data_IF_380832923493
#
_entry.id   IF_380832923493
#
_cell.length_a   1.000
_cell.length_b   1.000
_cell.length_c   1.000
_cell.angle_alpha   90.00
_cell.angle_beta   90.00
_cell.angle_gamma   90.00
#
_symmetry.space_group_name_H-M   'P 1'
#
loop_
_entity.id
_entity.type
_entity.pdbx_description
1 polymer ?
#
# COMPACT_ATOMS: atom_id res chain seq x y z
N UNK A 1 -48.19 58.20 92.78
CA UNK A 1 -47.71 59.21 91.91
C UNK A 1 -46.95 57.94 91.17
N UNK A 2 -46.95 57.47 90.17
CA UNK A 2 -45.65 56.31 89.35
C UNK A 2 -45.12 57.68 88.44
N UNK A 3 -44.12 57.89 88.34
CA UNK A 3 -43.25 58.75 87.41
C UNK A 3 -42.95 57.88 86.13
N UNK A 4 -43.06 57.86 84.99
CA UNK A 4 -42.95 57.03 84.04
C UNK A 4 -41.51 56.99 83.52
N UNK A 5 -40.89 56.17 83.33
CA UNK A 5 -39.36 56.06 83.13
C UNK A 5 -39.46 56.25 82.27
N UNK A 6 -38.06 57.29 82.04
CA UNK A 6 -37.73 57.88 80.35
C UNK A 6 -37.13 57.14 79.24
N UNK A 7 -36.78 55.97 79.87
CA UNK A 7 -35.94 54.64 79.02
C UNK A 7 -36.91 53.32 78.50
N UNK A 8 -37.88 53.57 78.92
CA UNK A 8 -39.12 52.49 78.18
C UNK A 8 -38.83 52.75 77.00
N UNK A 9 -38.83 51.60 76.07
CA UNK A 9 -38.90 51.81 74.65
C UNK A 9 -40.14 51.73 74.50
N UNK A 10 -40.53 53.38 73.99
CA UNK A 10 -41.62 53.87 73.21
C UNK A 10 -42.22 52.94 72.28
N UNK A 11 -43.51 52.61 72.11
CA UNK A 11 -44.60 51.44 71.78
C UNK A 11 -44.47 52.65 70.15
N UNK A 12 -44.20 51.81 68.78
CA UNK A 12 -43.67 52.67 67.81
C UNK A 12 -45.70 53.52 67.50
N UNK A 13 -45.44 54.80 67.32
CA UNK A 13 -47.04 55.23 66.94
C UNK A 13 -47.20 54.23 65.57
N UNK A 14 -48.38 54.10 65.58
CA UNK A 14 -49.26 53.80 64.24
C UNK A 14 -48.90 54.72 62.51
N UNK A 15 -48.57 55.80 63.19
CA UNK A 15 -47.93 56.45 62.24
C UNK A 15 -46.66 55.53 61.05
N UNK A 16 -45.28 55.46 62.31
CA UNK A 16 -44.34 55.00 62.61
C UNK A 16 -44.24 53.56 61.77
N UNK A 17 -44.79 52.69 62.26
CA UNK A 17 -45.57 51.42 61.50
C UNK A 17 -46.34 51.47 60.10
N UNK A 18 -46.79 52.18 59.49
CA UNK A 18 -47.61 52.66 58.30
C UNK A 18 -45.96 53.03 57.71
N UNK A 19 -45.11 53.67 58.02
CA UNK A 19 -43.92 54.49 57.28
C UNK A 19 -42.99 53.51 56.78
N UNK A 20 -42.92 52.81 58.08
CA UNK A 20 -42.21 51.90 58.00
C UNK A 20 -42.52 50.83 57.12
N UNK A 21 -43.45 50.11 57.22
CA UNK A 21 -44.06 49.43 55.89
C UNK A 21 -44.76 49.71 54.54
N UNK A 22 -44.55 51.06 54.05
CA UNK A 22 -44.35 51.65 52.97
C UNK A 22 -43.39 51.51 52.68
N UNK A 23 -41.58 51.58 53.18
CA UNK A 23 -40.81 51.81 53.12
C UNK A 23 -40.20 50.34 52.44
N UNK A 24 -40.79 49.46 53.09
CA UNK A 24 -40.30 48.27 52.87
C UNK A 24 -41.40 47.44 51.56
N UNK A 25 -42.43 47.99 51.30
CA UNK A 25 -42.98 47.90 49.98
C UNK A 25 -42.56 48.32 49.30
N UNK A 26 -41.84 49.47 49.12
CA UNK A 26 -41.12 50.32 47.89
C UNK A 26 -39.90 49.78 47.63
N UNK A 27 -38.54 49.33 48.45
CA UNK A 27 -37.63 48.46 48.56
C UNK A 27 -38.38 47.27 47.63
N UNK A 28 -39.10 47.08 48.25
CA UNK A 28 -39.51 45.24 47.44
C UNK A 28 -39.78 45.69 46.11
N UNK A 29 -40.37 46.36 45.53
CA UNK A 29 -40.72 46.70 44.38
C UNK A 29 -39.64 46.95 43.81
N UNK A 30 -38.78 47.52 44.47
CA UNK A 30 -37.93 48.42 43.55
C UNK A 30 -36.96 46.77 43.31
N UNK A 31 -36.24 46.34 44.20
CA UNK A 31 -35.84 44.70 43.55
C UNK A 31 -36.65 43.41 42.82
N UNK A 32 -37.75 43.81 43.34
CA UNK A 32 -38.31 43.08 42.08
C UNK A 32 -38.02 43.92 40.37
N UNK A 33 -38.42 44.72 39.99
CA UNK A 33 -37.85 45.30 39.10
C UNK A 33 -36.52 45.37 38.71
N UNK A 34 -35.85 45.47 39.91
CA UNK A 34 -34.15 44.94 39.29
C UNK A 34 -33.89 43.69 38.91
N UNK A 35 -34.47 42.69 39.17
CA UNK A 35 -34.40 41.21 39.06
C UNK A 35 -35.14 41.29 37.54
N UNK A 36 -36.51 41.64 37.17
CA UNK A 36 -36.90 41.66 35.94
C UNK A 36 -35.64 42.39 34.93
N UNK A 37 -35.71 43.29 34.92
CA UNK A 37 -34.28 43.98 33.84
C UNK A 37 -33.08 42.37 33.94
N UNK A 38 -32.43 42.64 35.05
CA UNK A 38 -31.69 41.20 34.64
C UNK A 38 -31.69 39.98 34.02
N UNK A 39 -33.07 40.02 34.30
CA UNK A 39 -33.86 38.43 33.52
C UNK A 39 -34.07 39.18 32.06
N UNK A 40 -34.52 39.96 31.97
CA UNK A 40 -35.06 40.42 30.33
C UNK A 40 -33.27 40.93 29.76
N UNK A 41 -32.34 41.58 30.42
CA UNK A 41 -31.12 41.27 29.55
C UNK A 41 -30.51 39.93 29.42
N UNK A 42 -30.62 39.13 30.35
CA UNK A 42 -30.43 37.55 30.35
C UNK A 42 -30.84 37.12 29.28
N UNK A 43 -32.54 37.68 28.74
CA UNK A 43 -33.03 36.69 27.53
C UNK A 43 -32.68 37.47 26.68
N UNK A 44 -32.46 38.77 26.45
CA UNK A 44 -32.32 39.68 25.20
C UNK A 44 -30.61 39.81 24.59
N UNK A 45 -29.84 38.86 25.57
CA UNK A 45 -28.42 38.78 25.25
C UNK A 45 -27.93 38.45 24.10
N UNK A 46 -28.56 37.28 23.94
CA UNK A 46 -27.54 36.55 22.04
C UNK A 46 -28.01 37.18 21.20
N UNK A 47 -28.82 38.49 21.21
CA UNK A 47 -29.36 39.79 20.15
C UNK A 47 -28.75 41.24 20.16
N UNK A 48 -28.76 41.46 21.69
CA UNK A 48 -28.29 42.64 22.46
C UNK A 48 -26.89 43.16 22.63
N UNK A 49 -26.30 41.47 23.30
CA UNK A 49 -24.87 41.47 23.72
C UNK A 49 -23.87 41.60 22.56
N UNK A 50 -22.87 42.44 22.72
CA UNK A 50 -21.77 42.75 21.76
C UNK A 50 -21.23 41.65 21.68
N UNK A 51 -20.78 40.87 22.67
CA UNK A 51 -20.01 39.22 22.46
C UNK A 51 -20.70 38.46 21.81
N UNK A 52 -22.21 37.76 21.82
CA UNK A 52 -22.89 37.01 20.97
C UNK A 52 -22.76 37.50 19.56
N UNK A 53 -23.32 39.02 19.46
CA UNK A 53 -23.27 39.39 18.27
C UNK A 53 -21.97 39.29 17.11
N UNK A 54 -20.68 39.78 18.27
CA UNK A 54 -19.97 39.42 17.17
C UNK A 54 -19.15 38.35 16.96
N UNK A 55 -19.81 37.02 17.70
CA UNK A 55 -19.42 35.99 17.50
C UNK A 55 -20.35 35.42 16.53
N UNK A 56 -21.93 35.72 16.69
CA UNK A 56 -22.28 35.69 15.31
C UNK A 56 -21.88 36.01 13.56
N UNK A 57 -21.84 37.22 13.78
CA UNK A 57 -21.35 37.92 12.85
C UNK A 57 -19.68 37.47 12.26
N UNK A 58 -19.15 36.94 13.20
CA UNK A 58 -17.27 36.13 13.27
C UNK A 58 -17.85 34.69 12.38
N UNK A 59 -19.01 34.03 12.53
CA UNK A 59 -19.67 32.56 12.03
C UNK A 59 -20.38 32.79 10.21
N UNK A 60 -20.65 34.14 10.28
CA UNK A 60 -21.52 34.28 9.22
C UNK A 60 -20.54 34.46 7.99
N UNK A 61 -19.79 35.77 8.73
CA UNK A 61 -18.23 36.55 7.91
C UNK A 61 -17.69 35.20 7.10
N UNK A 62 -17.26 34.11 7.90
CA UNK A 62 -16.44 32.89 7.51
C UNK A 62 -17.34 32.18 6.85
N UNK A 63 -18.38 31.73 6.97
CA UNK A 63 -19.19 31.46 5.89
C UNK A 63 -19.41 31.63 4.77
N UNK A 64 -19.68 33.21 4.52
CA UNK A 64 -19.41 34.20 3.26
C UNK A 64 -18.09 34.06 2.73
N UNK A 65 -17.04 33.88 3.59
CA UNK A 65 -15.15 33.85 2.60
C UNK A 65 -15.82 32.97 2.07
N UNK A 66 -16.18 31.53 2.77
CA UNK A 66 -16.25 30.40 2.26
C UNK A 66 -16.95 30.36 1.19
N UNK A 67 -17.85 30.11 0.58
CA UNK A 67 -18.76 30.44 0.00
C UNK A 67 -18.02 31.30 -1.39
N UNK A 68 -18.00 32.60 -1.31
CA UNK A 68 -16.97 33.22 -2.36
C UNK A 68 -16.02 32.43 -2.89
N UNK A 69 -14.82 31.91 -2.13
CA UNK A 69 -13.74 30.61 -2.64
C UNK A 69 -14.57 29.71 -3.44
N UNK A 70 -15.36 28.96 -2.61
CA UNK A 70 -16.13 28.01 -3.43
C UNK A 70 -16.87 28.50 -4.88
N UNK A 71 -17.21 29.47 -4.88
CA UNK A 71 -18.23 29.86 -6.03
C UNK A 71 -16.84 30.46 -7.24
N UNK A 72 -15.70 30.97 -6.45
CA UNK A 72 -14.82 31.12 -7.48
C UNK A 72 -14.08 29.74 -8.18
N UNK A 73 -13.91 29.14 -7.43
CA UNK A 73 -13.24 27.65 -7.56
C UNK A 73 -14.43 26.91 -8.55
N UNK A 74 -15.87 26.89 -8.49
CA UNK A 74 -16.68 26.67 -9.48
C UNK A 74 -16.95 27.77 -10.76
N UNK A 75 -16.48 29.27 -11.00
CA UNK A 75 -16.61 29.41 -12.19
C UNK A 75 -14.68 29.02 -12.74
N UNK A 76 -13.46 28.93 -12.24
CA UNK A 76 -12.53 28.64 -12.80
C UNK A 76 -12.67 26.95 -13.25
N UNK A 77 -13.10 25.78 -12.72
CA UNK A 77 -13.21 24.50 -13.32
C UNK A 77 -14.67 24.54 -14.12
N UNK A 78 -15.26 25.04 -14.17
CA UNK A 78 -16.04 25.60 -15.51
C UNK A 78 -15.34 25.79 -16.60
N UNK A 79 -14.56 27.13 -16.57
CA UNK A 79 -14.25 27.96 -17.69
C UNK A 79 -12.79 26.43 -18.28
N UNK A 80 -11.98 25.86 -17.12
CA UNK A 80 -11.22 24.44 -17.21
C UNK A 80 -11.70 23.52 -18.43
N UNK A 81 -13.09 23.39 -17.90
CA UNK A 81 -14.03 22.31 -18.55
C UNK A 81 -14.50 23.18 -20.04
N UNK A 82 -14.60 24.11 -19.69
CA UNK A 82 -15.07 24.62 -21.02
C UNK A 82 -14.10 24.68 -22.53
N UNK A 83 -12.73 24.69 -21.56
CA UNK A 83 -11.58 24.58 -22.82
C UNK A 83 -11.72 22.78 -23.00
N UNK A 84 -12.34 22.66 -24.24
CA UNK A 84 -12.03 20.97 -25.27
C UNK A 84 -10.70 20.53 -24.18
N UNK A 85 -10.57 19.56 -24.04
CA UNK A 85 -9.37 18.75 -23.74
C UNK A 85 -8.47 18.14 -24.73
N UNK A 86 -8.94 18.42 -26.11
CA UNK A 86 -8.52 18.89 -27.06
C UNK A 86 -8.47 19.63 -27.14
N UNK A 87 -7.13 20.62 -27.93
CA UNK A 87 -7.43 21.88 -28.70
C UNK A 87 -8.39 21.72 -29.97
N UNK A 88 -9.51 22.66 -30.13
CA UNK A 88 -10.82 22.27 -31.10
C UNK A 88 -10.06 22.16 -32.06
N UNK A 89 -10.17 20.70 -32.83
CA UNK A 89 -10.06 19.95 -33.59
C UNK A 89 -9.02 20.74 -34.76
N UNK A 90 -7.83 19.90 -34.73
CA UNK A 90 -6.56 20.97 -35.98
C UNK A 90 -7.69 20.58 -37.13
N UNK A 91 -7.96 21.87 -37.23
CA UNK A 91 -9.07 22.20 -38.09
C UNK A 91 -9.41 21.26 -39.78
N UNK A 92 -9.10 20.49 -39.75
CA UNK A 92 -9.08 19.73 -41.02
C UNK A 92 -10.09 20.15 -42.14
N UNK A 93 -9.89 20.33 -42.68
CA UNK A 93 -10.79 21.01 -44.03
C UNK A 93 -11.43 20.29 -43.80
N UNK A 94 -12.65 20.32 -44.30
CA UNK A 94 -13.81 19.02 -44.58
C UNK A 94 -13.21 18.36 -45.67
N UNK A 95 -12.27 19.03 -46.68
CA UNK A 95 -11.92 18.32 -47.91
C UNK A 95 -10.64 17.37 -47.65
N UNK A 96 -10.18 17.07 -46.57
CA UNK A 96 -9.16 15.86 -45.78
C UNK A 96 -9.55 15.46 -45.11
N UNK A 97 -10.94 15.29 -44.26
CA UNK A 97 -11.58 14.40 -43.05
C UNK A 97 -11.42 13.07 -43.90
N UNK A 98 -12.09 12.85 -45.61
CA UNK A 98 -11.82 11.74 -45.72
C UNK A 98 -10.17 11.03 -45.88
N UNK A 99 -9.25 11.26 -45.99
CA UNK A 99 -8.00 11.16 -45.64
C UNK A 99 -7.45 11.03 -44.77
N UNK A 100 -7.85 11.28 -43.70
CA UNK A 100 -7.45 11.63 -42.27
C UNK A 100 -7.99 9.98 -41.50
N UNK A 101 -9.61 9.75 -41.93
CA UNK A 101 -10.54 8.83 -41.83
C UNK A 101 -9.74 7.92 -41.98
N UNK A 102 -9.04 7.28 -43.54
CA UNK A 102 -8.60 6.59 -43.97
C UNK A 102 -7.23 5.88 -43.82
N UNK A 103 -6.56 7.06 -43.07
CA UNK A 103 -5.23 7.48 -42.25
C UNK A 103 -5.26 6.56 -41.58
N UNK A 104 -6.32 7.04 -40.40
CA UNK A 104 -6.91 6.36 -38.85
C UNK A 104 -6.80 5.04 -39.33
N UNK A 105 -7.97 4.81 -40.44
CA UNK A 105 -8.23 3.11 -39.95
C UNK A 105 -6.95 2.16 -40.66
N UNK A 106 -6.15 2.90 -41.78
CA UNK A 106 -4.62 2.16 -41.80
C UNK A 106 -3.70 2.00 -41.01
N UNK A 107 -4.08 2.90 -40.26
CA UNK A 107 -2.68 2.86 -38.52
C UNK A 107 -3.25 2.01 -37.48
N UNK A 108 -4.94 2.14 -37.51
CA UNK A 108 -5.64 0.89 -36.03
C UNK A 108 -5.27 -0.22 -36.92
N UNK A 109 -5.43 -0.89 -37.78
CA UNK A 109 -5.35 -1.83 -38.79
C UNK A 109 -3.10 -2.52 -39.14
N UNK A 110 -2.96 -1.40 -38.52
CA UNK A 110 -1.19 -2.05 -39.11
C UNK A 110 -0.88 -2.17 -37.50
N UNK A 111 -1.04 -1.29 -36.60
CA UNK A 111 -1.50 -1.44 -34.84
C UNK A 111 -2.12 -3.14 -34.80
N UNK A 112 -3.31 -3.58 -34.62
CA UNK A 112 -3.80 -4.71 -34.92
C UNK A 112 -2.67 -5.58 -35.13
N UNK A 113 -1.95 -6.03 -36.60
CA UNK A 113 -1.86 -6.44 -37.06
C UNK A 113 0.00 -6.89 -36.59
N UNK A 114 0.64 -5.34 -36.29
CA UNK A 114 2.03 -5.55 -35.60
C UNK A 114 1.69 -6.56 -33.77
N UNK A 115 0.70 -6.08 -33.55
CA UNK A 115 0.59 -6.80 -32.03
C UNK A 115 0.22 -8.13 -32.37
N UNK A 116 -0.52 -8.93 -33.31
CA UNK A 116 -0.52 -10.04 -33.79
C UNK A 116 1.09 -10.90 -33.61
N UNK A 117 1.84 -9.76 -34.75
CA UNK A 117 3.06 -10.41 -35.19
C UNK A 117 3.97 -10.54 -33.59
N UNK A 118 3.99 -9.03 -32.77
CA UNK A 118 4.83 -9.08 -31.68
C UNK A 118 4.34 -10.49 -30.84
N UNK A 119 3.07 -11.15 -30.41
CA UNK A 119 2.85 -12.18 -30.26
C UNK A 119 2.87 -13.38 -30.36
N UNK A 120 3.04 -13.01 -31.92
CA UNK A 120 3.85 -14.67 -32.61
C UNK A 120 4.68 -14.81 -32.45
N UNK A 121 5.60 -13.67 -32.19
CA UNK A 121 7.28 -13.64 -32.31
C UNK A 121 7.60 -14.02 -30.01
N UNK A 122 6.61 -13.21 -29.59
CA UNK A 122 6.49 -13.83 -28.14
C UNK A 122 6.04 -15.52 -27.60
N UNK A 123 5.78 -15.87 -29.09
CA UNK A 123 5.31 -17.02 -28.41
C UNK A 123 6.19 -18.67 -29.33
N UNK A 124 7.35 -18.05 -30.06
CA UNK A 124 8.21 -18.42 -30.35
C UNK A 124 8.77 -19.27 -29.29
N UNK A 125 8.66 -20.68 -28.79
CA UNK A 125 9.45 -21.06 -27.62
C UNK A 125 11.00 -20.45 -27.56
N UNK A 126 11.25 -19.95 -26.51
CA UNK A 126 12.98 -19.50 -25.97
C UNK A 126 13.73 -20.52 -26.39
N UNK A 127 14.55 -20.82 -27.60
CA UNK A 127 15.47 -21.32 -27.48
C UNK A 127 16.17 -21.66 -26.16
N UNK A 128 16.10 -20.85 -25.09
CA UNK A 128 16.56 -20.58 -24.17
C UNK A 128 15.77 -22.10 -22.90
N UNK A 129 14.40 -22.54 -22.79
CA UNK A 129 14.37 -23.47 -22.04
C UNK A 129 14.61 -24.62 -22.56
N UNK A 130 14.52 -24.41 -24.29
CA UNK A 130 15.28 -26.18 -24.83
C UNK A 130 16.75 -26.30 -23.99
N UNK A 131 17.36 -25.56 -24.51
CA UNK A 131 18.93 -25.33 -24.38
C UNK A 131 18.95 -25.66 -22.50
N UNK A 132 18.13 -25.36 -21.62
CA UNK A 132 18.77 -25.86 -20.31
C UNK A 132 18.01 -26.88 -20.22
N UNK A 133 17.03 -27.67 -20.56
CA UNK A 133 16.67 -29.13 -20.89
C UNK A 133 18.00 -29.91 -21.33
N UNK A 134 18.35 -29.34 -22.30
CA UNK A 134 19.64 -30.22 -23.24
C UNK A 134 21.18 -30.37 -22.27
N UNK A 135 20.94 -29.12 -21.82
CA UNK A 135 22.25 -28.76 -21.04
C UNK A 135 22.20 -29.73 -19.28
N UNK A 136 21.06 -29.68 -19.17
CA UNK A 136 20.84 -30.43 -17.82
C UNK A 136 20.75 -32.08 -18.51
N UNK A 137 20.42 -32.77 -19.50
CA UNK A 137 20.46 -34.10 -19.77
C UNK A 137 21.95 -34.09 -20.02
N UNK A 138 22.78 -33.28 -20.65
CA UNK A 138 24.25 -33.44 -21.13
C UNK A 138 24.82 -33.69 -20.03
N UNK A 139 24.48 -32.96 -18.54
CA UNK A 139 25.16 -32.96 -17.38
C UNK A 139 24.91 -34.29 -16.82
N UNK A 140 23.83 -34.84 -17.04
CA UNK A 140 23.61 -36.46 -16.78
C UNK A 140 24.34 -37.05 -17.20
N UNK A 141 24.89 -36.99 -19.04
CA UNK A 141 25.16 -38.00 -19.55
C UNK A 141 26.98 -37.66 -19.01
N UNK A 142 27.74 -36.73 -18.23
CA UNK A 142 28.68 -36.60 -18.16
C UNK A 142 29.14 -37.26 -16.86
N UNK A 143 27.37 -37.44 -15.79
CA UNK A 143 27.84 -37.69 -14.62
C UNK A 143 27.89 -39.97 -14.79
N UNK A 144 27.05 -39.80 -15.71
CA UNK A 144 26.62 -41.50 -15.92
C UNK A 144 28.35 -42.28 -16.59
N UNK A 145 28.78 -41.46 -17.47
CA UNK A 145 30.40 -41.56 -18.38
C UNK A 145 31.33 -41.36 -17.43
N UNK A 146 31.24 -40.95 -16.15
CA UNK A 146 32.17 -40.68 -15.15
C UNK A 146 31.65 -41.87 -13.96
N UNK A 147 30.37 -42.46 -13.94
CA UNK A 147 30.02 -43.90 -13.23
C UNK A 147 30.63 -45.02 -13.74
N UNK A 148 30.57 -44.84 -15.34
CA UNK A 148 30.83 -45.57 -16.35
C UNK A 148 32.71 -45.79 -16.24
N UNK A 149 33.30 -44.94 -16.08
CA UNK A 149 34.73 -45.34 -15.71
C UNK A 149 35.29 -45.45 -14.78
N UNK A 150 34.48 -45.45 -13.57
CA UNK A 150 34.95 -45.73 -12.44
C UNK A 150 34.45 -47.57 -12.42
N UNK A 151 33.69 -48.25 -12.76
CA UNK A 151 32.81 -49.19 -13.04
C UNK A 151 34.16 -49.80 -13.67
N UNK A 152 34.36 -49.56 -14.87
CA UNK A 152 35.41 -50.17 -16.08
C UNK A 152 36.87 -50.55 -15.04
N UNK A 153 37.47 -49.42 -14.07
CA UNK A 153 38.53 -49.42 -13.26
C UNK A 153 38.30 -50.27 -12.59
N UNK A 154 37.04 -50.59 -11.35
CA UNK A 154 36.59 -51.89 -10.55
C UNK A 154 36.87 -52.94 -11.16
N UNK A 155 36.37 -53.37 -12.14
CA UNK A 155 36.74 -54.42 -13.23
C UNK A 155 38.07 -54.93 -13.78
N UNK A 156 39.06 -53.75 -13.92
CA UNK A 156 40.39 -53.95 -14.28
C UNK A 156 41.18 -54.31 -13.09
N UNK A 157 41.01 -53.55 -11.89
CA UNK A 157 41.41 -54.07 -10.41
C UNK A 157 40.94 -55.30 -9.97
N UNK A 158 39.64 -55.79 -10.40
CA UNK A 158 38.86 -57.00 -9.87
C UNK A 158 40.17 -58.49 -10.80
N UNK A 159 40.18 -57.89 -12.04
CA UNK A 159 40.33 -58.83 -12.86
C UNK A 159 42.30 -59.01 -12.59
N UNK A 160 43.23 -58.25 -12.11
CA UNK A 160 44.29 -58.28 -11.71
C UNK A 160 44.48 -58.64 -10.90
N UNK A 161 43.58 -58.76 -9.64
CA UNK A 161 43.58 -59.19 -8.19
C UNK A 161 43.12 -60.90 -8.66
N UNK A 162 42.39 -61.04 -9.78
CA UNK A 162 42.39 -62.36 -9.80
C UNK A 162 43.45 -63.31 -10.31
N UNK A 163 43.71 -62.63 -11.90
CA UNK A 163 45.67 -63.03 -12.01
C UNK A 163 46.15 -63.26 -11.27
N UNK A 164 46.55 -62.49 -10.39
CA UNK A 164 47.89 -62.70 -9.32
C UNK A 164 47.35 -63.31 -8.11
N UNK A 165 46.08 -64.44 -7.75
CA UNK A 165 45.11 -65.28 -6.98
C UNK A 165 45.52 -66.47 -7.54
N UNK A 166 45.42 -66.47 -9.08
CA UNK A 166 45.81 -67.70 -9.92
C UNK A 166 46.91 -67.74 -9.48
N UNK A 167 48.59 -66.71 -10.30
CA UNK A 167 49.56 -67.02 -10.33
C UNK A 167 50.40 -67.45 -8.98
N UNK A 168 49.63 -67.04 -7.86
CA UNK A 168 50.06 -67.48 -6.51
C UNK A 168 50.09 -68.96 -6.42
N UNK A 169 48.62 -69.69 -6.54
CA UNK A 169 48.27 -70.70 -6.68
C UNK A 169 49.09 -71.81 -7.28
N UNK A 170 49.56 -70.91 -8.68
CA UNK A 170 50.17 -71.86 -9.44
C UNK A 170 51.69 -72.15 -9.28
N UNK A 171 52.22 -70.85 -8.53
CA UNK A 171 53.38 -71.51 -7.97
C UNK A 171 53.65 -71.89 -6.74
N UNK A 172 52.66 -71.82 -6.35
CA UNK A 172 52.05 -73.03 -4.94
C UNK A 172 52.43 -74.72 -5.61
N UNK A 173 52.32 -74.71 -7.09
CA UNK A 173 51.44 -75.94 -7.35
C UNK A 173 53.22 -76.33 -8.22
N UNK A 174 54.11 -75.43 -8.91
CA UNK A 174 54.76 -75.70 -9.39
C UNK A 174 56.66 -75.87 -8.83
N UNK A 175 56.61 -75.41 -7.89
CA UNK A 175 57.52 -75.84 -6.24
C UNK A 175 57.94 -77.14 -5.73
N UNK A 176 56.89 -78.00 -6.70
CA UNK A 176 57.11 -79.63 -5.88
C UNK A 176 57.79 -80.82 -6.60
N UNK A 177 57.84 -80.15 -7.86
CA UNK A 177 58.78 -81.30 -8.57
C UNK A 177 60.34 -81.35 -8.87
N UNK A 178 60.76 -82.00 -8.58
CA UNK A 178 62.35 -82.76 -9.03
C UNK A 178 62.83 -82.72 -10.23
N UNK A 179 64.27 -82.23 -10.18
CA UNK A 179 65.42 -82.61 -11.19
C UNK A 179 65.84 -83.65 -11.38
N UNK A 180 65.60 -84.69 -12.27
CA UNK A 180 66.56 -85.72 -12.75
C UNK A 180 67.04 -86.21 -13.88
N UNK A 181 68.02 -85.45 -14.68
CA UNK A 181 67.99 -86.09 -16.09
C UNK A 181 69.43 -87.25 -16.20
N UNK A 182 69.15 -88.34 -17.09
CA UNK A 182 69.69 -89.17 -17.62
C UNK A 182 69.68 -88.85 -19.17
N UNK A 183 70.80 -89.48 -19.42
CA UNK A 183 71.50 -88.93 -21.08
C UNK A 183 71.63 -89.98 -22.00
N UNK A 184 71.15 -89.70 -23.51
CA UNK A 184 71.70 -89.93 -24.40
C UNK A 184 72.11 -91.62 -25.05
N UNK A 185 72.06 -91.90 -25.82
CA UNK A 185 72.90 -91.25 -27.17
C UNK A 185 72.25 -91.65 -29.23
N UNK A 186 72.60 -90.54 -29.58
CA UNK A 186 73.22 -90.87 -31.14
C UNK A 186 72.15 -91.64 -31.90
N UNK A 187 71.91 -90.50 -32.98
CA UNK A 187 72.22 -90.95 -34.48
C UNK A 187 71.54 -90.04 -35.42
N UNK A 188 72.95 -90.48 -36.37
CA UNK A 188 72.61 -88.93 -37.42
C UNK A 188 72.14 -89.43 -38.97
N UNK A 189 71.45 -88.42 -40.06
CA UNK A 189 71.31 -88.18 -41.26
C UNK A 189 71.03 -86.66 -41.18
#
# INVERSE_FOLDING_TARGET
MASSNPWDPVQPTAAAMIVAKCLESEVLTQKSLEIELLQLEKETADIAHPLFLSQKCCALQAMNSHLEAVLKEKRTLRQRLAKPLCQENLAIEAAYHRYVVELLMLAVTFIEKLEIYLQTVRAIPRVDDGMKSMDNALARIEVMEAEMEEVTEQILKWREQQRARHQVSSQLLLGSRCSSKSAAPYLSL
#
